data_IF_803791798541
#
_entry.id   IF_803791798541
#
_cell.length_a   1.000
_cell.length_b   1.000
_cell.length_c   1.000
_cell.angle_alpha   90.00
_cell.angle_beta   90.00
_cell.angle_gamma   90.00
#
_symmetry.space_group_name_H-M   'P 1'
#
loop_
_entity.id
_entity.type
_entity.pdbx_description
1 polymer ?
#
# COMPACT_ATOMS: atom_id res chain seq x y z
N UNK A 1 -13.52 -19.05 -5.21
CA UNK A 1 -14.16 -17.87 -5.14
C UNK A 1 -13.07 -17.04 -5.41
N UNK A 2 -11.82 -16.66 -4.94
CA UNK A 2 -10.80 -15.88 -5.36
C UNK A 2 -10.85 -14.54 -6.27
N UNK A 3 -10.78 -15.18 -7.76
CA UNK A 3 -11.01 -14.16 -9.20
C UNK A 3 -12.50 -13.33 -9.33
N UNK A 4 -13.04 -14.41 -8.74
CA UNK A 4 -14.64 -13.74 -8.84
C UNK A 4 -14.76 -12.55 -7.76
N UNK A 5 -14.21 -13.31 -6.35
CA UNK A 5 -14.38 -12.17 -5.06
C UNK A 5 -13.51 -10.99 -5.57
N UNK A 6 -12.26 -10.82 -6.13
CA UNK A 6 -11.44 -9.86 -6.16
C UNK A 6 -12.27 -8.86 -7.45
N UNK A 7 -13.02 -9.19 -8.12
CA UNK A 7 -13.70 -8.41 -9.39
C UNK A 7 -15.08 -7.74 -8.69
N UNK A 8 -15.50 -8.41 -7.51
CA UNK A 8 -16.71 -8.15 -6.97
C UNK A 8 -16.36 -6.93 -6.05
N UNK A 9 -15.23 -7.09 -5.37
CA UNK A 9 -14.47 -5.74 -4.33
C UNK A 9 -14.37 -4.98 -5.07
N UNK A 10 -13.98 -5.32 -6.25
CA UNK A 10 -13.99 -3.64 -6.87
C UNK A 10 -14.99 -3.41 -7.35
N UNK A 11 -15.95 -3.86 -8.13
CA UNK A 11 -17.29 -3.29 -8.03
C UNK A 11 -17.82 -2.35 -7.44
N UNK A 12 -17.66 -3.37 -5.85
CA UNK A 12 -18.34 -2.84 -5.15
C UNK A 12 -17.89 -1.10 -4.21
N UNK A 13 -16.01 -1.41 -4.38
CA UNK A 13 -15.02 -0.50 -4.42
C UNK A 13 -15.77 0.64 -5.05
N UNK A 14 -15.91 0.77 -6.15
CA UNK A 14 -15.93 1.82 -6.98
C UNK A 14 -17.17 2.34 -6.80
N UNK A 15 -18.67 1.56 -6.94
CA UNK A 15 -19.65 2.22 -6.42
C UNK A 15 -19.94 2.99 -5.06
N UNK A 16 -18.72 2.27 -4.18
CA UNK A 16 -18.58 2.93 -2.55
C UNK A 16 -18.15 4.52 -2.93
N UNK A 17 -17.52 4.63 -3.30
CA UNK A 17 -16.37 5.68 -4.13
C UNK A 17 -17.45 6.68 -4.57
N UNK A 18 -18.13 6.33 -5.20
CA UNK A 18 -19.22 7.56 -6.45
C UNK A 18 -20.04 7.57 -4.95
N UNK A 19 -20.84 6.76 -4.62
CA UNK A 19 -21.36 6.72 -3.73
C UNK A 19 -20.89 7.82 -2.43
N UNK A 20 -20.02 8.11 -1.89
CA UNK A 20 -19.51 8.53 -1.13
C UNK A 20 -19.53 10.14 -0.98
N UNK A 21 -19.80 10.56 0.31
CA UNK A 21 -20.01 12.30 0.44
C UNK A 21 -21.16 12.82 -0.28
N UNK A 22 -22.24 11.76 -0.80
CA UNK A 22 -23.60 12.44 -1.38
C UNK A 22 -24.57 11.91 -0.51
N UNK A 23 -24.99 12.70 0.31
CA UNK A 23 -26.40 12.57 1.39
C UNK A 23 -27.35 11.93 1.22
N UNK A 24 -27.62 11.90 0.14
CA UNK A 24 -29.02 11.03 -0.37
C UNK A 24 -28.54 9.72 -0.33
N UNK A 25 -27.46 9.43 -0.97
CA UNK A 25 -26.75 7.66 -1.29
C UNK A 25 -26.34 7.45 -0.17
N UNK A 26 -26.63 7.88 1.19
CA UNK A 26 -26.59 7.59 2.21
C UNK A 26 -26.77 6.07 2.98
N UNK A 27 -28.09 5.49 2.48
CA UNK A 27 -28.59 4.34 2.41
C UNK A 27 -28.04 3.18 1.41
N UNK A 28 -27.48 3.27 0.32
CA UNK A 28 -27.22 2.69 -0.63
C UNK A 28 -25.49 2.62 -0.36
N UNK A 29 -24.82 3.35 -0.05
CA UNK A 29 -23.25 3.30 0.74
C UNK A 29 -23.62 2.31 1.82
N UNK A 30 -24.82 2.38 2.76
CA UNK A 30 -24.72 1.38 3.91
C UNK A 30 -24.62 -0.33 3.17
N UNK A 31 -25.57 -0.33 2.17
CA UNK A 31 -25.60 -1.57 1.67
C UNK A 31 -24.83 -1.68 0.64
N UNK A 32 -23.71 -1.10 0.15
CA UNK A 32 -22.43 -1.68 -0.12
C UNK A 32 -21.54 -2.00 0.23
N UNK A 33 -21.16 -1.27 1.75
CA UNK A 33 -20.31 -1.71 2.67
C UNK A 33 -20.37 -3.03 3.55
N UNK A 34 -22.02 -3.06 3.75
CA UNK A 34 -22.60 -4.79 4.16
C UNK A 34 -22.05 -5.79 3.21
N UNK A 35 -22.20 -5.56 1.81
CA UNK A 35 -21.84 -6.75 0.59
C UNK A 35 -20.51 -6.57 0.33
N UNK A 36 -19.72 -5.85 0.44
CA UNK A 36 -18.18 -5.49 0.65
C UNK A 36 -17.79 -6.58 1.78
N UNK A 37 -18.20 -6.57 3.09
CA UNK A 37 -18.08 -7.29 4.11
C UNK A 37 -17.97 -8.99 4.15
N UNK A 38 -18.97 -9.01 3.61
CA UNK A 38 -19.98 -10.25 2.84
C UNK A 38 -19.25 -10.98 1.75
N UNK A 39 -18.78 -10.58 1.06
CA UNK A 39 -18.16 -10.80 -0.09
C UNK A 39 -16.45 -11.18 0.48
N UNK A 40 -16.10 -10.26 1.14
CA UNK A 40 -14.63 -10.28 1.68
C UNK A 40 -14.41 -11.78 3.12
N UNK A 41 -15.30 -11.43 3.85
CA UNK A 41 -15.76 -12.88 4.52
C UNK A 41 -15.12 -14.35 3.64
N UNK A 42 -16.63 -13.88 2.49
CA UNK A 42 -16.43 -15.51 1.73
C UNK A 42 -15.30 -15.81 1.33
N UNK A 43 -14.44 -14.69 0.73
CA UNK A 43 -12.89 -14.91 0.12
C UNK A 43 -12.31 -15.31 0.89
N UNK A 44 -12.59 -14.50 2.20
CA UNK A 44 -11.58 -15.09 3.73
C UNK A 44 -11.52 -16.75 3.71
N UNK A 45 -13.00 -17.25 3.90
CA UNK A 45 -13.38 -18.05 3.69
C UNK A 45 -12.58 -19.40 3.01
N UNK A 46 -12.92 -18.90 1.44
CA UNK A 46 -12.06 -19.53 0.46
C UNK A 46 -10.15 -19.96 0.86
N UNK A 47 -10.30 -18.80 0.93
CA UNK A 47 -8.68 -18.49 1.30
C UNK A 47 -8.10 -20.14 2.20
N UNK A 48 -8.40 -19.90 3.26
CA UNK A 48 -8.33 -20.87 4.48
C UNK A 48 -8.46 -22.14 3.94
N UNK A 49 -9.51 -22.35 2.77
CA UNK A 49 -9.50 -23.67 2.24
C UNK A 49 -9.07 -24.38 1.44
N UNK A 50 -7.99 -25.26 1.23
CA UNK A 50 -7.66 -25.90 0.07
C UNK A 50 -8.39 -26.43 -0.95
N UNK A 51 -9.91 -26.69 -1.25
CA UNK A 51 -10.20 -26.92 -1.93
C UNK A 51 -11.59 -26.13 -2.17
N UNK A 52 -11.19 -25.08 -1.70
CA UNK A 52 -12.31 -24.01 -2.56
C UNK A 52 -13.67 -23.78 -1.47
N UNK A 53 -14.11 -22.68 -1.87
CA UNK A 53 -15.65 -22.34 -1.55
C UNK A 53 -17.12 -22.93 -2.24
N UNK A 54 -17.78 -23.11 -1.30
CA UNK A 54 -19.00 -24.19 -1.59
C UNK A 54 -20.06 -23.10 -2.95
N UNK A 55 -20.46 -23.67 -3.93
CA UNK A 55 -20.89 -23.31 -5.11
C UNK A 55 -22.25 -22.29 -4.75
N UNK A 56 -22.74 -23.02 -3.25
CA UNK A 56 -23.84 -21.87 -3.13
C UNK A 56 -23.33 -20.59 -2.82
N UNK A 57 -22.20 -20.40 -1.85
CA UNK A 57 -21.96 -19.43 -1.35
C UNK A 57 -21.38 -18.17 -2.29
N UNK A 58 -20.63 -19.08 -3.46
CA UNK A 58 -20.49 -18.30 -4.70
C UNK A 58 -21.72 -17.50 -5.13
N UNK A 59 -22.62 -18.59 -5.69
CA UNK A 59 -23.71 -17.81 -6.08
C UNK A 59 -24.56 -16.47 -4.92
N UNK A 60 -25.08 -16.88 -3.64
CA UNK A 60 -25.59 -16.05 -2.64
C UNK A 60 -24.40 -14.69 -3.27
N UNK A 61 -23.39 -14.72 -3.30
CA UNK A 61 -22.14 -13.35 -3.52
C UNK A 61 -22.33 -13.25 -4.54
N UNK A 62 -23.00 -13.73 -5.85
CA UNK A 62 -23.03 -13.26 -7.11
C UNK A 62 -24.27 -12.30 -6.97
N UNK A 63 -25.67 -12.84 -6.58
CA UNK A 63 -27.26 -12.46 -6.38
C UNK A 63 -26.70 -11.42 -5.54
N UNK A 64 -26.01 -10.99 -4.46
CA UNK A 64 -26.31 -10.19 -3.27
C UNK A 64 -25.33 -8.50 -4.34
N UNK A 65 -24.16 -9.16 -5.43
CA UNK A 65 -23.25 -8.19 -6.20
C UNK A 65 -24.21 -7.45 -7.24
N UNK A 66 -24.95 -8.25 -7.64
CA UNK A 66 -25.83 -7.95 -8.63
C UNK A 66 -27.00 -7.07 -8.23
N UNK A 67 -27.95 -7.64 -7.24
CA UNK A 67 -28.41 -6.57 -6.70
C UNK A 67 -27.93 -5.29 -6.00
N UNK A 68 -26.45 -4.67 -5.66
CA UNK A 68 -26.41 -3.93 -5.14
C UNK A 68 -26.05 -2.77 -6.59
N UNK A 69 -25.42 -3.69 -7.56
CA UNK A 69 -25.17 -3.33 -8.75
C UNK A 69 -26.50 -2.28 -9.43
N UNK A 70 -27.45 -3.30 -9.78
CA UNK A 70 -29.07 -2.86 -9.81
C UNK A 70 -29.71 -1.63 -9.01
N UNK A 71 -28.94 -1.52 -8.16
CA UNK A 71 -29.79 -0.20 -7.11
C UNK A 71 -28.67 1.07 -7.19
N UNK A 72 -27.80 0.47 -7.36
CA UNK A 72 -26.35 1.46 -7.58
C UNK A 72 -26.78 2.48 -9.06
N UNK A 73 -26.63 1.37 -10.31
CA UNK A 73 -27.29 1.74 -11.73
C UNK A 73 -28.76 2.48 -11.58
N UNK A 74 -29.75 2.22 -11.26
CA UNK A 74 -30.68 3.02 -10.75
C UNK A 74 -30.94 3.99 -9.72
N UNK A 75 -30.12 4.71 -9.32
CA UNK A 75 -29.68 5.50 -8.29
C UNK A 75 -29.08 6.54 -8.64
N UNK A 76 -28.09 6.28 -10.04
CA UNK A 76 -26.99 6.99 -10.32
C UNK A 76 -26.38 7.19 -11.19
N UNK A 77 -27.92 6.60 -12.10
CA UNK A 77 -27.64 6.85 -13.74
C UNK A 77 -26.25 6.31 -14.03
N UNK A 78 -25.40 5.69 -13.01
CA UNK A 78 -24.08 5.58 -13.40
C UNK A 78 -23.74 3.75 -14.09
N UNK A 79 -23.34 3.61 -14.94
CA UNK A 79 -22.98 2.01 -15.14
C UNK A 79 -21.87 1.65 -14.50
N UNK A 80 -21.61 0.85 -13.25
CA UNK A 80 -21.08 -0.19 -12.98
C UNK A 80 -19.73 -0.97 -13.71
N UNK A 81 -18.42 -0.76 -13.45
CA UNK A 81 -17.58 -1.86 -14.34
C UNK A 81 -17.42 -2.90 -14.75
N UNK A 82 -17.70 -3.25 -15.58
CA UNK A 82 -17.21 -5.24 -15.41
C UNK A 82 -15.75 -5.25 -14.93
N UNK A 83 -15.79 -7.09 -14.20
CA UNK A 83 -14.68 -7.33 -14.52
C UNK A 83 -13.61 -7.37 -15.52
N UNK A 84 -14.07 -7.33 -16.79
CA UNK A 84 -12.92 -7.16 -17.80
C UNK A 84 -12.49 -5.75 -18.24
N UNK A 85 -13.13 -4.70 -17.73
CA UNK A 85 -12.91 -3.27 -17.09
C UNK A 85 -11.43 -3.29 -16.36
N UNK A 86 -11.88 -3.78 -14.98
CA UNK A 86 -10.83 -4.06 -14.27
C UNK A 86 -9.64 -4.18 -14.36
N UNK A 87 -9.62 -5.71 -15.36
CA UNK A 87 -8.36 -6.24 -15.83
C UNK A 87 -7.90 -5.24 -16.97
N UNK A 88 -8.45 -4.65 -17.44
CA UNK A 88 -7.62 -3.85 -19.17
C UNK A 88 -7.17 -2.58 -18.10
N UNK A 89 -7.58 -2.08 -16.81
CA UNK A 89 -7.19 -0.91 -16.06
C UNK A 89 -6.00 -1.27 -15.64
N UNK A 90 -6.06 -2.59 -14.96
CA UNK A 90 -4.44 -3.73 -14.63
C UNK A 90 -3.47 -3.27 -15.42
N UNK A 91 -3.96 -3.73 -16.45
CA UNK A 91 -2.96 -3.66 -17.26
C UNK A 91 -2.24 -2.26 -18.07
N UNK A 92 -3.73 -1.21 -17.90
CA UNK A 92 -2.82 -0.02 -18.09
C UNK A 92 -2.28 0.67 -17.30
N UNK A 93 -2.20 0.24 -15.77
CA UNK A 93 -1.36 0.48 -14.40
C UNK A 93 -0.06 0.22 -14.93
N UNK A 94 0.04 -1.47 -15.22
CA UNK A 94 1.48 -1.96 -15.73
C UNK A 94 2.18 -1.31 -16.81
N UNK A 95 1.46 -0.94 -17.43
CA UNK A 95 2.58 -0.20 -18.93
C UNK A 95 2.91 0.86 -18.45
N UNK A 96 1.97 1.56 -17.30
CA UNK A 96 2.27 2.68 -17.36
C UNK A 96 3.79 2.90 -16.08
N UNK A 97 3.59 1.90 -15.69
CA UNK A 97 4.65 2.20 -14.19
C UNK A 97 6.05 1.07 -15.27
N UNK A 98 6.13 0.56 -15.82
CA UNK A 98 6.63 0.21 -16.70
C UNK A 98 7.64 1.36 -17.95
N UNK A 99 6.66 2.14 -18.47
CA UNK A 99 6.87 3.19 -19.32
C UNK A 99 7.59 4.27 -18.31
N UNK A 100 6.96 4.26 -17.41
CA UNK A 100 7.47 5.50 -16.15
C UNK A 100 9.20 5.26 -15.71
N UNK A 101 9.91 3.75 -15.79
CA UNK A 101 10.97 3.37 -15.43
C UNK A 101 12.23 4.21 -16.52
N UNK A 102 11.73 4.44 -17.55
CA UNK A 102 12.85 4.73 -18.74
C UNK A 102 12.94 6.36 -17.95
N UNK A 103 14.34 5.96 -17.96
CA UNK A 103 15.50 7.94 -17.42
C UNK A 103 14.96 8.31 -15.56
N UNK A 104 14.24 7.05 -15.32
CA UNK A 104 13.88 7.44 -13.67
C UNK A 104 15.44 6.80 -12.72
N UNK A 105 16.16 6.35 -12.98
CA UNK A 105 17.05 5.76 -12.06
C UNK A 105 18.36 6.68 -12.30
N UNK A 106 19.05 7.14 -10.92
CA UNK A 106 20.50 7.77 -11.11
C UNK A 106 21.34 6.98 -11.83
N UNK A 107 21.39 5.50 -11.67
CA UNK A 107 22.22 4.64 -12.38
C UNK A 107 21.32 4.28 -13.42
N UNK A 108 21.29 4.67 -14.81
CA UNK A 108 20.57 3.57 -15.79
C UNK A 108 20.98 2.29 -15.49
N UNK A 109 21.84 1.57 -15.10
CA UNK A 109 22.15 0.15 -15.13
C UNK A 109 21.19 -0.86 -14.45
N UNK A 110 20.95 0.19 -13.67
CA UNK A 110 19.65 -0.27 -12.51
C UNK A 110 18.17 -0.65 -13.07
N UNK A 111 17.98 0.37 -14.34
CA UNK A 111 16.34 0.14 -14.83
C UNK A 111 15.87 -1.42 -15.28
N UNK A 112 16.86 -2.22 -15.74
CA UNK A 112 16.12 -3.54 -16.01
C UNK A 112 15.90 -4.15 -14.89
N UNK A 113 16.58 -4.33 -13.85
CA UNK A 113 16.28 -4.61 -12.23
C UNK A 113 15.03 -4.26 -11.81
N UNK A 114 14.97 -2.86 -11.81
CA UNK A 114 13.64 -2.33 -11.37
C UNK A 114 12.17 -2.81 -12.53
N UNK A 115 12.12 -3.07 -13.87
CA UNK A 115 11.10 -3.24 -14.25
C UNK A 115 11.15 -4.96 -13.86
N UNK A 116 12.20 -5.94 -13.37
CA UNK A 116 11.96 -7.11 -12.95
C UNK A 116 11.20 -7.17 -11.84
N UNK A 117 11.68 -6.21 -10.67
CA UNK A 117 11.60 -5.86 -9.33
C UNK A 117 9.62 -5.77 -9.65
N UNK A 118 9.00 -5.08 -10.11
CA UNK A 118 8.10 -4.39 -10.72
C UNK A 118 7.05 -5.77 -11.68
N UNK A 119 7.46 -6.74 -12.32
CA UNK A 119 6.85 -7.36 -12.85
C UNK A 119 6.84 -8.89 -11.89
N UNK A 120 7.59 -9.17 -10.92
CA UNK A 120 7.78 -10.17 -10.19
C UNK A 120 6.97 -9.86 -8.58
N UNK A 121 6.46 -8.32 -8.75
CA UNK A 121 5.68 -7.61 -7.25
C UNK A 121 4.40 -8.04 -7.92
N UNK A 122 4.04 -7.73 -9.33
CA UNK A 122 3.05 -7.84 -9.64
C UNK A 122 2.14 -9.33 -10.14
N UNK A 123 3.03 -10.17 -10.70
CA UNK A 123 2.87 -11.72 -10.33
C UNK A 123 2.55 -12.85 -9.26
N UNK A 124 3.41 -11.85 -8.24
CA UNK A 124 2.79 -12.26 -7.03
C UNK A 124 1.67 -12.20 -6.41
N UNK A 125 1.64 -10.59 -6.58
CA UNK A 125 0.24 -10.10 -5.98
C UNK A 125 -1.19 -10.72 -6.87
N UNK A 126 -1.03 -11.06 -7.62
CA UNK A 126 -1.59 -11.54 -8.67
C UNK A 126 -2.27 -13.69 -8.35
N UNK A 127 -1.02 -14.12 -7.46
CA UNK A 127 -1.68 -15.64 -7.01
C UNK A 127 -2.35 -15.40 -5.66
N UNK A 128 -3.36 -16.58 -6.09
CA UNK A 128 -4.27 -17.32 -5.25
C UNK A 128 -3.50 -17.49 -3.55
N UNK A 129 -2.09 -18.32 -3.90
CA UNK A 129 -1.42 -18.23 -2.90
C UNK A 129 -0.75 -17.47 -1.88
N UNK A 130 -0.13 -16.41 -2.57
CA UNK A 130 0.25 -15.02 -1.69
C UNK A 130 -0.98 -15.01 -0.64
N UNK A 131 -2.30 -14.67 -0.97
CA UNK A 131 -3.50 -14.19 -0.42
C UNK A 131 -3.32 -14.98 0.55
N UNK A 132 -3.89 -16.30 0.70
CA UNK A 132 -3.64 -17.45 1.47
C UNK A 132 -2.29 -17.04 2.71
N UNK A 133 -1.17 -17.36 2.34
CA UNK A 133 -0.25 -17.14 3.29
C UNK A 133 -0.25 -15.85 4.04
N UNK A 134 -0.45 -14.86 3.21
CA UNK A 134 -0.60 -13.15 3.75
C UNK A 134 -2.09 -13.46 5.29
N UNK A 135 -2.90 -13.84 4.65
CA UNK A 135 -4.35 -13.93 5.73
C UNK A 135 -3.84 -14.81 6.81
N UNK A 136 -3.19 -16.14 6.58
CA UNK A 136 -2.54 -16.65 7.66
C UNK A 136 -1.79 -16.19 8.33
N UNK A 137 -1.26 -15.34 7.88
CA UNK A 137 0.10 -14.42 8.73
C UNK A 137 -0.46 -13.37 9.78
N UNK A 138 -1.74 -12.67 8.49
CA UNK A 138 -2.22 -11.81 9.81
C UNK A 138 -3.27 -12.28 11.02
N UNK A 139 -3.74 -13.66 10.51
CA UNK A 139 -4.25 -13.55 12.00
C UNK A 139 -3.54 -14.51 12.86
N UNK A 140 -2.02 -15.06 12.36
CA UNK A 140 -1.59 -15.48 13.52
C UNK A 140 -0.79 -14.23 14.10
N UNK A 141 -0.93 -13.83 14.07
CA UNK A 141 -0.53 -12.64 14.75
C UNK A 141 -1.18 -11.38 15.76
N UNK A 142 -1.45 -11.28 17.21
CA UNK A 142 -1.91 -11.40 17.60
C UNK A 142 -1.49 -9.54 18.14
N UNK A 143 -0.17 -8.79 17.69
CA UNK A 143 -0.30 -7.47 18.73
C UNK A 143 -0.58 -6.84 18.40
N UNK A 144 -1.60 -6.63 17.05
CA UNK A 144 -2.41 -5.25 16.73
C UNK A 144 -3.80 -5.91 16.21
N UNK A 145 -4.52 -5.39 16.43
CA UNK A 145 -5.93 -5.74 15.40
C UNK A 145 -5.36 -6.43 14.04
N UNK A 146 -6.42 -7.13 13.44
CA UNK A 146 -6.22 -7.54 12.62
C UNK A 146 -5.95 -6.67 10.88
N UNK A 147 -6.88 -5.74 11.28
CA UNK A 147 -7.31 -4.42 10.32
C UNK A 147 -5.78 -3.67 9.94
N UNK A 148 -4.91 -3.38 11.12
CA UNK A 148 -3.54 -2.90 10.94
C UNK A 148 -2.75 -3.57 10.25
N UNK A 149 -2.73 -5.11 9.59
CA UNK A 149 -2.14 -5.35 8.86
C UNK A 149 -2.20 -5.24 7.69
N UNK A 150 -3.34 -4.97 6.93
CA UNK A 150 -3.91 -4.17 5.96
C UNK A 150 -2.85 -4.32 4.54
N UNK A 151 -3.00 -5.52 3.65
CA UNK A 151 -1.79 -4.94 2.65
C UNK A 151 -2.53 -4.07 1.41
N UNK A 152 -1.53 -3.66 0.78
CA UNK A 152 -1.69 -2.70 0.18
C UNK A 152 -0.42 -2.27 -0.87
N UNK A 153 -0.70 -1.72 -2.03
CA UNK A 153 0.49 -1.74 -2.95
C UNK A 153 0.31 0.35 -3.78
N UNK A 154 1.39 0.46 -3.71
CA UNK A 154 1.38 1.87 -4.69
C UNK A 154 2.41 1.73 -5.53
N UNK A 155 1.29 2.47 -6.77
CA UNK A 155 2.38 2.54 -8.35
C UNK A 155 3.58 2.65 -8.05
N UNK A 156 4.20 2.26 -8.52
CA UNK A 156 5.76 2.77 -9.15
C UNK A 156 5.64 4.44 -9.67
N UNK A 157 4.84 4.72 -10.60
CA UNK A 157 4.56 5.80 -11.32
C UNK A 157 4.30 6.83 -10.03
N UNK A 158 3.48 6.46 -9.39
CA UNK A 158 3.12 7.02 -8.32
C UNK A 158 4.54 7.46 -6.77
N UNK A 159 4.86 6.52 -6.65
CA UNK A 159 6.12 6.67 -5.70
C UNK A 159 7.35 7.03 -6.40
N UNK A 160 7.49 7.15 -8.04
CA UNK A 160 8.76 8.16 -8.60
C UNK A 160 8.51 9.31 -8.21
N UNK A 161 7.50 10.08 -8.69
CA UNK A 161 6.74 10.92 -8.67
C UNK A 161 6.51 11.78 -7.21
N UNK A 162 6.22 10.64 -6.24
CA UNK A 162 6.21 11.60 -4.97
C UNK A 162 8.32 11.25 -4.51
N UNK A 163 8.90 11.23 -4.68
CA UNK A 163 10.68 10.64 -5.00
C UNK A 163 11.11 12.35 -4.93
N UNK A 164 10.52 12.42 -6.47
CA UNK A 164 10.91 14.10 -7.42
C UNK A 164 10.35 14.80 -6.28
N UNK A 165 9.51 14.89 -5.46
CA UNK A 165 9.16 16.38 -4.51
C UNK A 165 10.09 16.98 -4.14
N UNK A 166 10.61 18.28 -4.52
CA UNK A 166 11.75 18.87 -4.27
C UNK A 166 12.25 18.89 -2.81
N UNK A 167 11.63 18.78 -1.80
CA UNK A 167 12.18 18.38 -0.24
C UNK A 167 12.36 17.04 0.01
N UNK A 168 12.16 15.96 -0.81
CA UNK A 168 11.91 14.93 -0.48
C UNK A 168 13.39 14.32 -1.25
N UNK A 169 13.25 14.98 -2.68
CA UNK A 169 14.87 14.33 -3.60
C UNK A 169 15.95 15.25 -2.97
N UNK A 170 16.09 16.43 -1.95
CA UNK A 170 16.60 17.11 -1.28
C UNK A 170 17.34 16.07 -0.36
N UNK A 171 16.62 15.68 0.57
CA UNK A 171 16.23 14.50 1.91
C UNK A 171 17.08 13.21 1.00
N UNK A 172 17.02 12.77 0.20
CA UNK A 172 17.84 11.76 -0.92
C UNK A 172 19.34 11.93 -0.99
N UNK A 173 19.08 12.96 -2.08
CA UNK A 173 20.36 13.35 -2.18
C UNK A 173 21.59 13.52 -1.12
N UNK A 174 21.20 14.02 -0.22
CA UNK A 174 21.89 14.01 1.30
C UNK A 174 21.86 12.69 1.67
N UNK A 175 21.03 11.58 1.75
CA UNK A 175 21.52 10.25 2.30
C UNK A 175 22.31 9.98 1.10
N UNK A 176 22.70 10.12 -0.27
CA UNK A 176 23.61 9.49 -1.11
C UNK A 176 24.86 10.47 -0.97
N UNK A 177 25.15 11.34 -0.69
CA UNK A 177 26.46 12.40 -0.21
C UNK A 177 27.10 11.73 1.00
N UNK A 178 26.55 10.87 1.87
CA UNK A 178 26.32 10.43 3.25
C UNK A 178 25.64 9.30 3.66
N UNK A 179 25.98 8.30 2.99
CA UNK A 179 25.79 7.02 3.21
C UNK A 179 25.46 6.68 4.35
N UNK A 180 23.94 5.87 5.09
CA UNK A 180 24.10 5.08 6.17
C UNK A 180 22.98 4.35 6.08
N UNK A 181 22.80 3.22 6.20
CA UNK A 181 22.14 1.79 6.01
C UNK A 181 20.53 2.02 6.65
N UNK A 182 20.54 2.58 7.60
CA UNK A 182 19.08 3.56 8.57
C UNK A 182 19.08 4.72 7.96
N UNK A 183 19.34 5.55 6.90
CA UNK A 183 19.18 7.03 6.50
C UNK A 183 18.22 6.62 5.79
N UNK A 184 17.11 6.21 5.25
CA UNK A 184 16.18 5.81 4.26
C UNK A 184 15.22 4.87 4.69
N UNK A 185 14.23 4.84 5.89
CA UNK A 185 13.67 3.75 6.53
C UNK A 185 12.21 3.72 6.18
N UNK A 186 11.34 2.59 5.66
CA UNK A 186 9.81 2.43 5.67
C UNK A 186 9.77 1.43 6.49
N UNK A 187 8.16 2.58 7.14
CA UNK A 187 7.38 1.57 8.18
C UNK A 187 6.52 1.20 7.56
N UNK A 188 5.79 0.12 7.41
CA UNK A 188 4.96 -0.90 7.20
C UNK A 188 5.46 -1.07 5.68
N UNK A 189 6.67 -1.39 5.15
CA UNK A 189 7.24 -1.62 4.41
C UNK A 189 6.60 -2.98 3.41
N UNK A 190 6.10 -4.06 3.67
CA UNK A 190 5.18 -5.35 3.19
C UNK A 190 5.84 -6.20 2.34
N UNK A 191 5.81 -6.50 1.27
CA UNK A 191 6.82 -6.89 -0.13
C UNK A 191 7.88 -6.05 -0.40
N UNK A 192 7.82 -5.20 -0.05
CA UNK A 192 9.12 -4.23 -0.07
C UNK A 192 9.17 -3.44 -1.28
N UNK A 193 7.91 -3.40 -2.02
CA UNK A 193 7.83 -2.38 -3.33
C UNK A 193 8.72 -1.16 -2.70
N UNK A 194 8.11 -0.23 -1.86
CA UNK A 194 8.64 1.15 -1.46
C UNK A 194 10.47 1.00 -1.41
N UNK A 195 10.45 -0.14 -0.66
CA UNK A 195 12.03 0.00 -0.67
C UNK A 195 12.76 -0.27 -1.42
N UNK A 196 12.52 -1.14 -2.20
CA UNK A 196 13.25 -1.96 -3.33
C UNK A 196 13.27 -0.29 -4.41
N UNK A 197 11.84 -0.09 -4.86
CA UNK A 197 11.88 0.84 -5.88
C UNK A 197 12.69 2.78 -5.65
N UNK A 198 12.78 3.07 -3.91
CA UNK A 198 13.36 3.99 -3.14
C UNK A 198 15.35 3.43 -3.31
N UNK A 199 15.35 2.47 -3.25
CA UNK A 199 17.16 1.98 -3.58
C UNK A 199 17.19 2.42 -5.33
N UNK A 200 16.38 1.81 -5.75
CA UNK A 200 16.78 1.54 -7.48
C UNK A 200 17.00 3.59 -7.78
N UNK A 201 15.60 4.18 -7.28
CA UNK A 201 15.86 5.38 -8.00
C UNK A 201 16.73 5.82 -7.39
N UNK A 202 16.96 6.14 -6.12
CA UNK A 202 17.81 7.30 -5.63
C UNK A 202 19.21 6.66 -5.70
N UNK A 203 19.71 5.83 -5.50
CA UNK A 203 21.06 4.69 -5.10
C UNK A 203 21.89 4.96 -3.64
N UNK A 204 20.96 4.72 -3.25
CA UNK A 204 20.71 5.33 -1.54
C UNK A 204 20.72 3.76 -0.62
N UNK A 205 21.08 3.66 0.54
CA UNK A 205 21.03 2.58 1.33
C UNK A 205 19.19 2.31 1.64
N UNK A 206 18.33 1.48 2.04
CA UNK A 206 16.93 1.60 1.99
C UNK A 206 16.71 0.34 3.16
N UNK A 207 16.41 0.54 4.08
CA UNK A 207 15.68 -0.35 5.29
C UNK A 207 14.13 -0.66 5.30
N UNK A 208 13.44 -1.51 4.74
CA UNK A 208 12.18 -1.94 5.42
C UNK A 208 11.98 -2.76 6.77
N UNK A 209 11.05 -1.74 7.03
CA UNK A 209 10.32 -2.81 8.51
C UNK A 209 9.34 -3.10 7.90
N UNK A 210 9.08 -4.65 8.57
CA UNK A 210 7.80 -5.18 8.54
C UNK A 210 7.34 -6.27 9.37
N UNK A 211 6.36 -6.11 9.98
CA UNK A 211 5.91 -6.58 11.42
C UNK A 211 5.41 -8.13 11.15
N UNK A 212 4.72 -8.42 10.03
CA UNK A 212 4.62 -9.89 9.64
C UNK A 212 5.96 -10.38 8.71
N UNK A 213 6.67 -11.83 9.58
CA UNK A 213 7.87 -12.52 8.75
C UNK A 213 7.89 -13.03 7.39
N UNK A 214 6.45 -13.28 6.69
CA UNK A 214 5.83 -13.58 5.51
C UNK A 214 6.17 -12.78 4.37
N UNK A 215 5.91 -11.47 5.22
CA UNK A 215 6.11 -10.48 4.08
C UNK A 215 7.32 -10.16 3.72
N UNK A 216 8.40 -9.97 5.05
CA UNK A 216 9.71 -9.83 4.71
C UNK A 216 10.18 -10.42 3.80
N UNK A 217 10.25 -12.44 3.91
CA UNK A 217 10.72 -13.50 3.42
C UNK A 217 10.45 -13.20 1.80
N UNK A 218 9.22 -12.57 1.67
CA UNK A 218 8.64 -12.34 0.03
C UNK A 218 9.60 -10.73 -0.55
N UNK A 219 10.07 -10.04 0.48
CA UNK A 219 10.18 -8.60 -0.05
C UNK A 219 11.77 -9.02 -0.32
N UNK A 220 12.61 -9.94 0.72
CA UNK A 220 14.14 -10.92 0.38
C UNK A 220 14.32 -11.69 -1.09
N UNK A 221 12.83 -12.22 -1.01
CA UNK A 221 13.16 -13.30 -2.73
C UNK A 221 12.89 -11.96 -3.57
N UNK A 222 12.07 -11.10 -3.67
CA UNK A 222 12.25 -9.72 -4.59
C UNK A 222 13.37 -8.87 -4.63
N UNK A 223 14.31 -8.94 -4.00
CA UNK A 223 15.47 -8.40 -3.16
C UNK A 223 16.60 -8.62 -3.81
N UNK A 224 16.60 -9.93 -4.17
CA UNK A 224 18.25 -10.65 -5.13
C UNK A 224 18.21 -9.43 -5.99
N UNK A 225 19.44 -9.89 -5.80
CA UNK A 225 20.35 -8.53 -6.73
C UNK A 225 20.03 -7.50 -7.04
N UNK A 226 18.77 -6.66 -6.08
CA UNK A 226 18.88 -5.46 -5.75
C UNK A 226 19.93 -4.82 -4.85
N UNK A 227 20.73 -3.74 -5.12
CA UNK A 227 21.48 -3.44 -4.07
C UNK A 227 21.44 -2.56 -2.82
N UNK A 228 22.12 -2.20 -1.71
CA UNK A 228 21.30 -1.00 -0.55
C UNK A 228 20.06 -1.49 0.01
N UNK A 229 19.31 -2.46 -0.60
CA UNK A 229 18.51 -2.32 0.49
C UNK A 229 18.28 -3.49 1.31
N UNK A 230 17.98 -3.24 2.92
CA UNK A 230 17.35 -4.73 4.05
C UNK A 230 16.23 -4.77 4.31
N UNK A 231 16.01 -5.73 4.55
CA UNK A 231 14.61 -6.06 5.01
C UNK A 231 14.66 -6.40 7.02
N UNK A 232 13.95 -5.99 7.69
CA UNK A 232 13.75 -6.27 9.13
C UNK A 232 12.44 -7.17 9.20
N UNK A 233 12.38 -8.02 10.10
CA UNK A 233 11.14 -8.49 10.32
C UNK A 233 10.77 -8.00 12.14
N UNK A 234 10.67 -6.85 12.13
CA UNK A 234 10.38 -6.61 13.28
C UNK A 234 9.42 -5.32 13.65
N UNK A 235 8.55 -5.63 14.67
CA UNK A 235 7.95 -4.23 15.30
C UNK A 235 8.68 -2.64 15.07
N UNK A 236 7.59 -1.66 14.31
CA UNK A 236 8.42 -0.45 13.90
C UNK A 236 8.48 0.47 15.14
N UNK A 237 7.90 -0.30 16.49
CA UNK A 237 8.13 0.28 17.41
C UNK A 237 9.50 0.43 18.40
N UNK A 238 10.12 -1.00 18.00
CA UNK A 238 11.27 -0.83 18.62
C UNK A 238 12.09 -1.38 17.73
N UNK A 239 11.84 -0.89 16.13
CA UNK A 239 13.58 -0.20 15.39
C UNK A 239 14.39 0.89 15.34
N UNK A 240 15.19 1.24 15.44
CA UNK A 240 16.39 2.15 15.74
C UNK A 240 15.71 3.26 14.68
N UNK A 241 15.58 4.60 14.94
CA UNK A 241 15.27 5.82 14.23
C UNK A 241 16.29 7.03 14.20
N UNK A 242 17.53 6.03 15.02
CA UNK A 242 18.83 7.14 15.34
C UNK A 242 19.25 7.65 14.15
N UNK A 243 19.60 7.39 13.06
CA UNK A 243 20.50 7.91 11.85
C UNK A 243 19.18 8.17 10.52
N UNK A 244 17.84 7.92 11.02
CA UNK A 244 16.80 7.93 9.92
C UNK A 244 16.63 9.27 9.65
N UNK A 245 16.95 10.01 8.18
CA UNK A 245 16.75 10.94 7.59
C UNK A 245 15.42 11.15 7.21
N UNK A 246 15.37 10.20 6.15
CA UNK A 246 13.88 10.04 5.44
C UNK A 246 13.10 8.80 6.16
N UNK A 247 11.66 8.79 6.43
CA UNK A 247 10.72 8.13 6.91
C UNK A 247 9.86 8.05 5.89
N UNK A 248 9.06 6.82 5.63
CA UNK A 248 8.47 6.57 5.06
C UNK A 248 7.02 5.70 6.19
N UNK A 249 5.74 6.13 5.96
CA UNK A 249 5.21 5.56 7.23
C UNK A 249 3.69 4.98 5.90
N UNK A 250 3.97 4.06 5.75
CA UNK A 250 2.70 3.04 4.81
C UNK A 250 1.41 2.66 5.91
N UNK A 251 0.74 4.13 6.66
CA UNK A 251 0.16 4.06 8.00
C UNK A 251 -1.62 4.17 8.04
N UNK A 252 -2.22 3.69 6.62
CA UNK A 252 -3.48 4.02 5.89
C UNK A 252 -4.56 3.19 7.68
N UNK A 253 -3.81 2.47 7.51
CA UNK A 253 -4.54 1.19 8.05
C UNK A 253 -4.40 1.02 9.55
N UNK A 254 -3.37 1.49 9.85
CA UNK A 254 -3.28 2.02 11.49
C UNK A 254 -3.91 2.33 12.87
N UNK A 255 -4.92 1.94 13.43
CA UNK A 255 -5.41 2.37 14.66
C UNK A 255 -4.95 3.47 15.43
N UNK A 256 -6.00 3.83 16.12
CA UNK A 256 -5.44 5.18 17.09
C UNK A 256 -4.90 4.43 17.93
N UNK A 257 -5.11 3.48 18.32
CA UNK A 257 -3.87 3.09 19.41
C UNK A 257 -2.27 2.83 19.69
N UNK A 258 -2.11 2.33 17.72
CA UNK A 258 -0.99 1.97 17.24
C UNK A 258 -0.35 3.38 17.21
N UNK A 259 -1.38 4.18 16.14
CA UNK A 259 -0.79 5.53 16.15
C UNK A 259 -0.18 6.65 17.62
N UNK A 260 -1.00 6.40 18.47
CA UNK A 260 -0.67 7.14 20.09
C UNK A 260 1.21 6.60 20.44
N UNK A 261 1.04 5.19 20.27
CA UNK A 261 2.55 4.87 20.34
C UNK A 261 3.29 5.05 19.93
N UNK A 262 3.11 5.29 18.07
CA UNK A 262 4.36 5.48 16.79
C UNK A 262 4.51 7.11 17.39
N UNK A 263 3.77 7.86 17.65
CA UNK A 263 3.89 9.18 17.90
C UNK A 263 5.04 9.44 19.14
N UNK A 264 4.88 8.64 20.14
CA UNK A 264 5.65 8.31 21.32
C UNK A 264 6.97 8.45 20.71
N UNK A 265 7.02 7.48 20.05
CA UNK A 265 8.84 6.77 19.25
C UNK A 265 9.04 7.98 18.15
N UNK A 266 8.34 8.72 17.56
CA UNK A 266 8.89 9.53 16.31
C UNK A 266 9.13 10.99 17.21
N UNK A 267 9.04 11.39 18.49
CA UNK A 267 10.08 11.77 19.52
C UNK A 267 11.52 11.76 18.62
N UNK A 268 12.18 10.54 18.61
CA UNK A 268 13.51 9.66 18.39
C UNK A 268 14.30 10.41 17.36
N UNK A 269 13.52 11.29 16.10
CA UNK A 269 13.64 11.80 15.29
C UNK A 269 14.05 13.01 15.45
N UNK A 270 15.36 13.35 15.27
CA UNK A 270 16.09 14.86 15.02
C UNK A 270 15.77 15.87 13.77
N UNK A 271 16.60 15.82 12.65
CA UNK A 271 16.55 15.95 11.41
C UNK A 271 15.82 14.99 10.56
N UNK A 272 14.61 14.71 9.87
CA UNK A 272 13.90 13.93 9.54
C UNK A 272 13.20 14.46 8.26
N UNK A 273 12.38 14.28 6.63
CA UNK A 273 12.00 14.03 6.30
C UNK A 273 10.92 12.85 6.41
N UNK A 274 9.60 12.75 6.75
CA UNK A 274 8.16 11.87 7.15
C UNK A 274 7.76 12.04 6.15
N UNK A 275 7.68 11.45 4.84
CA UNK A 275 6.55 10.77 4.12
C UNK A 275 5.19 10.09 4.86
N UNK A 276 4.21 10.17 4.80
CA UNK A 276 3.37 9.99 5.37
C UNK A 276 1.88 9.72 5.00
N UNK A 277 1.41 8.49 4.62
CA UNK A 277 0.03 8.09 3.99
C UNK A 277 -1.51 8.77 4.27
N UNK A 278 -1.16 9.56 5.75
CA UNK A 278 -2.08 10.34 6.44
C UNK A 278 -1.97 11.33 6.64
N UNK A 279 -3.02 12.39 7.27
CA UNK A 279 -2.66 13.85 7.89
C UNK A 279 -2.74 13.46 9.56
N UNK A 280 -2.00 12.50 9.90
CA UNK A 280 -2.18 12.97 11.51
C UNK A 280 -1.15 13.04 12.27
N UNK A 281 0.04 13.09 11.55
CA UNK A 281 1.27 14.66 11.82
C UNK A 281 1.21 15.81 12.40
N UNK A 282 0.26 15.75 11.22
CA UNK A 282 -0.39 17.42 11.29
C UNK A 282 -0.69 17.66 12.78
N UNK A 283 -1.28 17.16 13.58
CA UNK A 283 -1.99 17.44 14.98
C UNK A 283 -0.68 16.97 16.35
N UNK A 284 0.49 16.93 15.86
CA UNK A 284 1.92 16.00 16.52
C UNK A 284 2.73 16.99 16.06
N UNK A 285 2.96 17.00 17.90
CA UNK A 285 4.27 18.22 18.33
C UNK A 285 5.29 18.15 17.48
N UNK A 286 6.02 19.55 16.66
CA UNK A 286 7.35 19.36 15.89
C UNK A 286 7.49 18.74 14.98
N UNK A 287 6.07 18.67 14.01
CA UNK A 287 6.19 17.98 12.62
C UNK A 287 5.58 19.42 11.68
N UNK A 288 6.20 19.74 10.73
CA UNK A 288 6.16 21.01 10.06
C UNK A 288 5.67 20.22 8.71
N UNK A 289 4.34 20.56 8.24
CA UNK A 289 3.98 20.10 6.62
C UNK A 289 4.67 20.78 6.31
N UNK A 290 5.44 20.58 5.08
CA UNK A 290 6.32 21.05 4.01
C UNK A 290 6.08 20.80 2.65
N UNK A 291 5.51 19.74 2.19
CA UNK A 291 4.61 19.44 1.28
C UNK A 291 3.19 18.54 0.82
N UNK A 292 2.57 18.77 -0.23
CA UNK A 292 1.71 16.92 -0.44
C UNK A 292 1.78 17.04 -1.78
N UNK A 293 1.69 15.57 -2.22
CA UNK A 293 1.15 15.19 -3.34
C UNK A 293 0.47 14.08 -3.44
N UNK A 294 -0.31 14.61 -4.68
CA UNK A 294 -1.56 13.16 -5.29
C UNK A 294 -0.51 12.07 -6.31
N UNK A 295 -1.23 10.79 -5.79
CA UNK A 295 -1.26 9.83 -6.33
C UNK A 295 -1.61 7.90 -6.53
N UNK A 296 -2.01 7.29 -6.82
CA UNK A 296 -2.81 6.22 -7.03
C UNK A 296 -2.22 5.19 -6.02
N UNK A 297 -3.01 4.35 -5.03
CA UNK A 297 -2.60 3.50 -4.48
C UNK A 297 -3.59 2.65 -4.92
N UNK A 298 -3.27 1.03 -4.68
CA UNK A 298 -4.34 0.15 -5.12
C UNK A 298 -5.84 0.38 -4.65
N UNK A 299 -6.33 0.74 -3.95
CA UNK A 299 -7.50 1.26 -3.34
C UNK A 299 -8.29 2.58 -3.34
N UNK A 300 -7.32 3.46 -3.76
CA UNK A 300 -8.07 4.57 -4.01
C UNK A 300 -7.20 5.70 -5.00
N UNK A 301 -7.68 6.10 -6.16
CA UNK A 301 -7.21 7.06 -7.36
C UNK A 301 -7.22 8.57 -6.66
N UNK A 302 -5.95 8.78 -6.77
CA UNK A 302 -5.48 10.32 -6.21
C UNK A 302 -5.30 10.92 -4.66
N UNK A 303 -5.16 9.54 -4.04
CA UNK A 303 -4.62 9.41 -2.48
C UNK A 303 -3.57 10.65 -2.39
N UNK A 304 -3.60 11.55 -1.01
CA UNK A 304 -3.18 12.41 -0.74
C UNK A 304 -1.69 11.75 -0.04
N UNK A 305 -0.72 12.48 -0.39
CA UNK A 305 0.22 12.13 0.72
C UNK A 305 1.07 13.44 1.22
N UNK A 306 1.45 13.09 2.56
CA UNK A 306 2.03 13.78 3.40
C UNK A 306 2.89 14.37 3.59
N UNK A 307 3.66 15.09 3.34
CA UNK A 307 5.24 15.48 4.03
C UNK A 307 5.54 16.23 4.75
N UNK A 308 6.41 15.97 5.74
CA UNK A 308 6.48 16.67 6.96
C UNK A 308 8.35 16.97 6.86
N UNK A 309 8.56 17.99 7.45
CA UNK A 309 10.18 17.99 8.10
C UNK A 309 9.72 17.72 9.97
N UNK A 310 10.69 17.27 10.57
CA UNK A 310 11.21 17.43 11.76
C UNK A 310 12.24 17.94 11.93
N UNK A 311 11.77 19.07 12.74
CA UNK A 311 13.23 19.76 13.23
C UNK A 311 13.14 19.73 15.07
N UNK A 312 14.32 19.29 15.23
CA UNK A 312 14.54 19.77 16.69
C UNK A 312 14.27 21.27 16.88
N UNK A 313 13.40 21.50 17.98
CA UNK A 313 13.30 23.06 18.22
C UNK A 313 14.33 23.27 19.51
#
# INVERSE_FOLDING_TARGET
MFAAGQAYLQQLQFMSHVAFGQADLVPLLRKLLRCMRYVRASVESDLRRPNGCPARTMAACDALVRDAIDVFEAHTRQTCPSAAFFDSERDMRMARDMAAVDGACVDAAQEPLLRDCIRALRALEATREFHRSLLAAQEALETYPIATYAYGSTSFATWRDLLAVPVVAAALRRIRAVPHPEACTVFGSSTGSLALYTALLADVPVRGVEILPFLVEQAQELAVGVPRVTFEACDMLTASLGHTRFLVLASQCWDGALWAKLERKLVELTSCIVLDYTDRLSRSNGFNLVGTAVGDVSWHTGHTFYIYERAIA
#
